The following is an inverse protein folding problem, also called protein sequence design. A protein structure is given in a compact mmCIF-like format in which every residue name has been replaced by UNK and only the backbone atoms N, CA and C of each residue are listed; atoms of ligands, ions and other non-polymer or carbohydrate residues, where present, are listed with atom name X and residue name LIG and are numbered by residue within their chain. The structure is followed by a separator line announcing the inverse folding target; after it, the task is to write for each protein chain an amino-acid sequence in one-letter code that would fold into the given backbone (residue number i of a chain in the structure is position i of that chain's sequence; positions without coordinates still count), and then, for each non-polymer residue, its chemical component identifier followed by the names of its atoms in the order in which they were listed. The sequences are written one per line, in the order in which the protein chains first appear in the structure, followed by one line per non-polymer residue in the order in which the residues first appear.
data_IF_717002872350
#
_entry.id   IF_717002872350
#
_cell.length_a   1.000
_cell.length_b   1.000
_cell.length_c   1.000
_cell.angle_alpha   90.00
_cell.angle_beta   90.00
_cell.angle_gamma   90.00
#
_symmetry.space_group_name_H-M   'P 1'
#
loop_
_entity.id
_entity.type
_entity.pdbx_description
1 polymer ?
#
# COMPACT_ATOMS: atom_id res chain seq x y z
N UNK A 1 -24.36 10.35 39.80
CA UNK A 1 -24.20 10.71 38.76
C UNK A 1 -22.99 10.71 37.92
N UNK A 2 -22.09 9.89 38.32
CA UNK A 2 -21.02 9.47 37.76
C UNK A 2 -21.43 8.32 36.15
N UNK A 3 -22.01 9.14 35.28
CA UNK A 3 -21.70 8.56 34.07
C UNK A 3 -21.53 9.63 32.99
N UNK A 4 -20.44 10.37 33.53
CA UNK A 4 -19.17 11.12 32.33
C UNK A 4 -17.70 10.96 32.42
N UNK A 5 -17.68 9.74 33.29
CA UNK A 5 -15.81 9.69 33.12
C UNK A 5 -15.77 8.36 32.27
N UNK A 6 -16.27 7.70 31.69
CA UNK A 6 -15.81 7.04 30.66
C UNK A 6 -14.86 8.14 29.38
N UNK A 7 -13.92 7.71 29.74
CA UNK A 7 -12.16 7.70 29.51
C UNK A 7 -12.00 8.58 27.68
N UNK A 8 -11.96 9.59 28.16
CA UNK A 8 -10.63 10.71 27.45
C UNK A 8 -9.37 9.85 28.03
N UNK A 9 -9.31 8.70 28.18
CA UNK A 9 -7.73 8.43 28.01
C UNK A 9 -6.67 9.44 27.51
N UNK A 10 -5.86 10.25 28.47
CA UNK A 10 -5.04 10.78 27.74
C UNK A 10 -4.14 10.45 26.61
N UNK A 11 -4.38 10.18 25.14
CA UNK A 11 -3.09 9.43 24.62
C UNK A 11 -2.19 10.14 24.86
N UNK A 12 -1.71 10.18 25.56
CA UNK A 12 0.24 10.19 25.85
C UNK A 12 0.72 9.18 25.09
N UNK A 13 1.98 9.84 24.65
CA UNK A 13 2.81 9.10 23.80
C UNK A 13 3.33 8.10 24.48
N UNK A 14 3.17 7.94 25.67
CA UNK A 14 4.04 6.76 26.61
C UNK A 14 2.95 6.04 26.80
N UNK A 15 1.32 5.77 26.76
CA UNK A 15 0.33 5.09 26.84
C UNK A 15 0.33 4.62 25.98
N UNK A 16 0.00 4.98 24.29
CA UNK A 16 1.04 4.34 23.14
C UNK A 16 1.21 3.62 22.98
N UNK A 17 2.48 3.74 23.34
CA UNK A 17 3.54 2.89 23.56
C UNK A 17 3.83 1.84 24.02
N UNK A 18 2.82 1.65 25.50
CA UNK A 18 2.77 1.00 26.47
C UNK A 18 1.24 0.13 25.86
N UNK A 19 0.73 0.77 25.14
CA UNK A 19 -0.46 -0.10 24.26
C UNK A 19 0.50 -0.96 23.59
N UNK A 20 1.27 -0.76 22.48
CA UNK A 20 1.91 -1.42 21.11
C UNK A 20 2.40 -2.74 21.78
N UNK A 21 3.23 -2.09 22.84
CA UNK A 21 4.25 -3.26 23.78
C UNK A 21 3.66 -4.48 23.75
N UNK A 22 2.36 -4.22 24.62
CA UNK A 22 1.65 -4.85 25.03
C UNK A 22 0.63 -5.88 24.28
N UNK A 23 0.23 -5.46 23.48
CA UNK A 23 -0.49 -5.86 21.81
C UNK A 23 0.83 -7.05 21.30
N UNK A 24 1.99 -6.15 21.10
CA UNK A 24 2.87 -6.87 20.20
C UNK A 24 3.46 -8.47 21.33
N UNK A 25 3.58 -8.06 22.61
CA UNK A 25 4.15 -9.07 23.31
C UNK A 25 2.46 -10.36 23.28
N UNK A 26 1.53 -9.89 23.28
CA UNK A 26 0.44 -11.18 23.20
C UNK A 26 0.24 -11.59 22.06
N UNK A 27 0.19 -10.76 20.62
CA UNK A 27 0.06 -11.44 19.47
C UNK A 27 1.24 -12.52 19.07
N UNK A 28 2.21 -12.44 19.60
CA UNK A 28 3.82 -13.05 18.99
C UNK A 28 3.44 -14.30 18.55
N UNK A 29 2.76 -15.13 19.95
CA UNK A 29 2.38 -16.36 19.43
C UNK A 29 1.56 -16.74 18.09
N UNK A 30 0.56 -15.90 17.69
CA UNK A 30 0.06 -16.14 16.45
C UNK A 30 0.38 -15.32 15.25
N UNK A 31 1.43 -15.31 15.57
CA UNK A 31 2.65 -14.49 13.91
C UNK A 31 3.69 -15.64 13.86
N UNK A 32 3.89 -16.89 15.57
CA UNK A 32 4.90 -17.74 14.96
C UNK A 32 4.38 -18.88 14.31
N UNK A 33 4.66 -18.89 12.92
CA UNK A 33 4.86 -19.91 12.45
C UNK A 33 6.28 -21.16 12.50
N UNK A 34 5.85 -21.80 12.44
CA UNK A 34 6.94 -23.29 12.69
C UNK A 34 8.44 -22.53 11.76
N UNK A 35 8.46 -22.10 10.81
CA UNK A 35 9.45 -21.48 10.18
C UNK A 35 10.08 -20.17 10.45
N UNK A 36 9.62 -19.05 11.00
CA UNK A 36 9.71 -17.99 11.19
C UNK A 36 9.89 -17.80 12.20
N UNK A 37 11.07 -17.79 12.96
CA UNK A 37 11.23 -17.38 14.22
C UNK A 37 12.36 -16.07 14.48
N UNK A 38 12.04 -15.42 15.43
CA UNK A 38 12.02 -14.19 15.74
C UNK A 38 13.70 -14.42 16.16
N UNK A 39 14.89 -13.72 15.75
CA UNK A 39 15.98 -13.99 16.12
C UNK A 39 16.60 -12.48 16.38
N UNK A 40 16.06 -11.79 15.75
CA UNK A 40 16.71 -10.05 15.84
C UNK A 40 15.81 -8.90 16.00
N UNK A 41 15.44 -7.84 16.73
CA UNK A 41 14.97 -6.55 17.15
C UNK A 41 15.23 -5.56 16.15
N UNK A 42 15.13 -6.19 14.53
CA UNK A 42 14.93 -5.60 13.38
C UNK A 42 14.12 -5.42 12.43
N UNK A 43 13.82 -3.99 11.95
CA UNK A 43 12.71 -4.03 10.86
C UNK A 43 13.16 -4.79 9.75
N UNK A 44 14.32 -5.47 9.33
CA UNK A 44 14.71 -6.07 8.16
C UNK A 44 14.51 -7.64 8.44
N UNK A 45 14.07 -7.72 9.79
CA UNK A 45 13.48 -9.41 10.10
C UNK A 45 12.07 -8.98 10.11
N UNK A 46 11.61 -9.91 8.73
CA UNK A 46 10.11 -10.01 8.30
C UNK A 46 8.96 -10.27 9.91
N UNK A 47 9.52 -11.16 10.21
CA UNK A 47 8.84 -11.60 11.58
C UNK A 47 8.82 -10.55 12.30
N UNK A 48 9.80 -10.03 12.54
CA UNK A 48 9.77 -8.68 14.05
C UNK A 48 8.46 -7.62 12.96
N UNK A 49 9.03 -7.25 11.81
CA UNK A 49 8.44 -6.49 11.69
C UNK A 49 6.77 -6.14 11.17
N UNK A 50 6.71 -7.47 11.04
CA UNK A 50 4.98 -7.94 10.47
C UNK A 50 4.48 -7.97 11.98
N UNK A 51 4.61 -8.72 13.56
CA UNK A 51 4.64 -8.57 14.44
C UNK A 51 4.37 -6.86 15.42
N UNK A 52 5.24 -6.34 14.72
CA UNK A 52 5.44 -4.75 15.15
C UNK A 52 4.63 -3.75 14.65
N UNK A 53 4.76 -4.35 13.31
CA UNK A 53 3.34 -3.62 12.40
C UNK A 53 1.64 -3.91 12.79
N UNK A 54 1.55 -5.32 12.73
CA UNK A 54 0.35 -5.29 13.38
C UNK A 54 -0.43 -4.83 14.60
N UNK A 55 0.90 -4.39 16.21
CA UNK A 55 0.46 -3.67 16.53
C UNK A 55 0.26 -2.11 16.89
N UNK A 56 1.58 -1.85 16.47
CA UNK A 56 1.08 -0.16 15.77
C UNK A 56 -0.34 -0.38 15.33
N UNK A 57 -0.25 -0.42 13.94
CA UNK A 57 -2.01 -0.46 13.12
C UNK A 57 -2.92 -0.75 14.33
N UNK A 58 -2.57 -1.54 15.00
CA UNK A 58 -4.13 -2.26 16.17
C UNK A 58 -3.86 -1.35 17.05
N UNK A 59 -2.99 -0.54 17.75
CA UNK A 59 -2.89 0.13 18.25
C UNK A 59 -3.69 1.64 17.68
N UNK A 60 -3.02 2.03 16.48
CA UNK A 60 -4.06 3.40 15.80
C UNK A 60 -5.51 2.98 15.26
N UNK A 61 -6.06 1.54 15.16
CA UNK A 61 -7.51 1.74 15.22
C UNK A 61 -7.96 1.78 16.29
N UNK A 62 -7.20 1.21 17.57
CA UNK A 62 -8.47 1.46 18.63
C UNK A 62 -8.08 2.91 18.94
N UNK A 63 -7.63 3.70 18.81
CA UNK A 63 -7.08 5.09 18.74
C UNK A 63 -8.19 6.19 17.91
N UNK A 64 -8.00 6.27 16.83
CA UNK A 64 -8.82 6.65 15.57
C UNK A 64 -9.96 6.01 15.20
N UNK A 65 -11.01 6.06 15.86
CA UNK A 65 -12.70 5.31 15.51
C UNK A 65 -12.97 5.91 14.66
N UNK A 66 -13.06 6.74 13.92
CA UNK A 66 -13.74 7.40 12.48
C UNK A 66 -12.52 6.64 11.51
N UNK A 67 -13.72 6.02 10.19
CA UNK A 67 -13.01 5.26 9.14
C UNK A 67 -12.35 6.41 8.21
N UNK A 68 -13.33 7.60 7.83
CA UNK A 68 -12.87 8.66 7.73
C UNK A 68 -11.15 8.99 7.74
N UNK A 69 -11.16 9.30 9.15
CA UNK A 69 -9.76 9.64 9.71
C UNK A 69 -8.69 8.73 9.55
N UNK A 70 -9.07 7.19 9.74
CA UNK A 70 -8.18 6.34 9.52
C UNK A 70 -7.69 5.69 7.85
N UNK A 71 -8.46 6.63 6.77
CA UNK A 71 -7.90 6.53 5.42
C UNK A 71 -7.18 8.08 5.50
N UNK A 72 -7.18 9.13 6.03
CA UNK A 72 -6.70 10.41 5.80
C UNK A 72 -5.46 9.91 6.38
N UNK A 73 -5.11 9.29 7.39
CA UNK A 73 -3.82 8.84 8.30
C UNK A 73 -2.99 7.97 7.21
N UNK A 74 -3.71 7.18 6.61
CA UNK A 74 -3.03 5.99 6.06
C UNK A 74 -2.34 6.75 5.19
N UNK A 75 -3.39 7.66 4.30
CA UNK A 75 -2.83 8.33 3.29
C UNK A 75 -1.80 9.56 3.26
N UNK A 76 -1.76 10.44 4.27
CA UNK A 76 -0.54 10.80 5.16
C UNK A 76 0.54 10.18 4.92
N UNK A 77 0.58 8.87 5.76
CA UNK A 77 1.48 7.90 5.97
C UNK A 77 2.44 7.88 4.32
N UNK A 78 1.23 7.60 3.43
CA UNK A 78 2.11 7.23 1.85
C UNK A 78 2.79 8.64 1.29
N UNK A 79 1.97 10.19 1.77
CA UNK A 79 2.62 11.53 1.52
C UNK A 79 3.60 11.42 1.77
N UNK A 80 4.07 10.97 3.54
CA UNK A 80 5.34 11.51 3.96
C UNK A 80 5.98 10.41 3.03
N UNK A 81 5.95 9.22 3.51
CA UNK A 81 7.16 8.74 2.33
C UNK A 81 7.70 9.23 1.13
N UNK A 82 6.58 9.16 0.43
CA UNK A 82 7.23 9.62 -1.03
C UNK A 82 8.03 11.18 -1.09
N UNK A 83 7.51 12.01 0.18
CA UNK A 83 8.02 13.39 0.06
C UNK A 83 9.40 12.98 0.44
N UNK A 84 9.71 12.15 1.68
CA UNK A 84 10.82 12.16 2.46
C UNK A 84 11.66 11.34 1.70
N UNK A 85 11.47 10.33 0.52
CA UNK A 85 12.22 9.81 -0.40
C UNK A 85 12.69 10.45 -1.75
N UNK A 86 11.84 11.75 -2.36
CA UNK A 86 11.91 12.61 -2.97
C UNK A 86 13.27 13.58 -2.47
N UNK A 87 12.94 13.79 -1.17
CA UNK A 87 14.05 14.79 -0.20
C UNK A 87 15.46 14.05 -0.22
N UNK A 88 15.10 12.78 -0.34
CA UNK A 88 16.72 11.90 -0.51
C UNK A 88 17.19 11.76 -1.97
N UNK A 89 16.63 12.24 -2.69
CA UNK A 89 16.87 11.70 -4.04
C UNK A 89 16.66 10.19 -4.56
N UNK A 90 16.30 9.59 -3.63
CA UNK A 90 15.64 8.23 -3.76
C UNK A 90 14.51 8.33 -5.09
N UNK A 91 13.62 9.30 -5.25
CA UNK A 91 12.57 9.47 -6.51
C UNK A 91 13.71 10.41 -7.05
N UNK A 92 13.72 10.69 -8.12
CA UNK A 92 14.36 11.29 -9.29
C UNK A 92 13.42 11.94 -10.27
N UNK A 93 12.67 10.86 -10.92
CA UNK A 93 11.42 11.23 -11.12
C UNK A 93 9.94 11.87 -11.15
N UNK A 94 10.28 12.71 -11.52
CA UNK A 94 8.98 14.15 -11.39
C UNK A 94 7.54 13.29 -11.88
N UNK A 95 6.30 13.00 -10.91
CA UNK A 95 5.44 12.86 -11.38
C UNK A 95 4.45 13.94 -12.31
N UNK A 96 5.22 15.09 -12.44
CA UNK A 96 4.37 15.65 -13.76
C UNK A 96 5.54 16.38 -14.76
N UNK A 97 5.48 15.12 -15.61
CA UNK A 97 6.22 15.25 -16.91
C UNK A 97 5.00 16.47 -17.40
N UNK A 98 5.02 17.61 -17.94
CA UNK A 98 4.21 18.82 -18.36
C UNK A 98 3.59 17.86 -19.26
N UNK A 99 2.53 17.69 -18.68
CA UNK A 99 1.12 17.48 -20.01
C UNK A 99 0.22 18.91 -20.62
N UNK A 100 -0.34 19.26 -21.56
CA UNK A 100 -0.98 20.03 -22.31
C UNK A 100 -2.14 20.98 -20.87
N UNK A 101 -1.68 21.99 -20.94
CA UNK A 101 -2.69 22.64 -19.63
C UNK A 101 -4.23 22.58 -20.18
N UNK A 102 -4.98 22.27 -20.48
CA UNK A 102 -5.82 22.17 -20.99
C UNK A 102 -6.92 22.48 -19.78
N UNK A 103 -7.57 23.68 -19.92
CA UNK A 103 -8.24 24.21 -18.82
C UNK A 103 -7.47 25.22 -17.08
N UNK A 104 -6.55 25.05 -17.56
CA UNK A 104 -6.17 26.06 -16.32
C UNK A 104 -5.25 25.18 -14.89
N UNK A 105 -5.76 23.96 -15.18
CA UNK A 105 -4.99 22.80 -14.22
C UNK A 105 -3.65 22.32 -15.14
N UNK A 106 -2.65 22.12 -14.26
CA UNK A 106 -1.57 21.28 -14.79
C UNK A 106 -2.06 19.73 -14.42
N UNK A 107 -1.91 19.12 -15.33
CA UNK A 107 -2.31 17.69 -15.00
C UNK A 107 -1.38 16.65 -15.46
N UNK A 108 -0.72 15.70 -15.02
CA UNK A 108 0.36 14.88 -15.48
C UNK A 108 -0.36 13.90 -16.25
N UNK A 109 0.22 13.29 -17.78
CA UNK A 109 -0.24 12.10 -17.90
C UNK A 109 -0.59 11.23 -17.41
N UNK A 110 -0.58 9.61 -17.28
CA UNK A 110 -0.13 8.54 -16.81
C UNK A 110 0.60 7.82 -17.44
N UNK A 111 1.36 8.08 -18.88
CA UNK A 111 2.16 7.56 -19.24
C UNK A 111 3.47 8.32 -18.76
N UNK A 112 3.45 9.21 -19.21
CA UNK A 112 4.67 10.49 -18.07
C UNK A 112 4.92 10.06 -16.49
N UNK A 113 3.85 9.17 -15.81
CA UNK A 113 4.06 9.21 -14.47
C UNK A 113 5.07 7.36 -14.54
N UNK A 114 5.10 6.44 -15.51
CA UNK A 114 5.55 6.08 -15.32
C UNK A 114 7.08 5.66 -14.84
N UNK A 115 8.00 6.35 -14.95
CA UNK A 115 8.87 6.46 -14.64
C UNK A 115 8.66 6.61 -12.89
N UNK A 116 8.20 7.19 -12.53
CA UNK A 116 8.46 7.84 -10.96
C UNK A 116 7.52 6.61 -10.63
N UNK A 117 6.42 5.99 -10.95
CA UNK A 117 6.02 5.02 -10.24
C UNK A 117 7.03 3.61 -10.00
N UNK A 118 7.86 3.24 -11.23
CA UNK A 118 8.98 2.09 -11.35
C UNK A 118 9.89 3.03 -9.77
N UNK A 119 10.01 3.97 -9.96
CA UNK A 119 11.15 4.05 -8.77
C UNK A 119 10.96 4.06 -7.42
N UNK A 120 9.47 4.23 -7.08
CA UNK A 120 8.87 3.97 -6.35
C UNK A 120 8.81 2.25 -5.80
N UNK A 121 8.41 1.46 -6.85
CA UNK A 121 8.28 0.25 -6.85
C UNK A 121 9.67 -0.32 -6.42
N UNK A 122 10.89 0.34 -6.87
CA UNK A 122 12.15 -0.32 -7.17
C UNK A 122 12.40 0.11 -5.62
N UNK A 123 12.22 1.60 -4.93
CA UNK A 123 12.34 1.67 -3.96
C UNK A 123 11.93 0.62 -3.17
N UNK A 124 10.78 0.13 -2.45
CA UNK A 124 10.66 -1.01 -1.69
C UNK A 124 11.00 -2.21 -2.23
N UNK A 125 11.30 -2.37 -3.55
CA UNK A 125 11.91 -3.92 -3.54
C UNK A 125 13.21 -3.82 -3.14
N UNK A 126 14.22 -2.69 -3.18
CA UNK A 126 15.65 -2.66 -2.94
C UNK A 126 15.68 -2.47 -0.89
N UNK A 127 14.72 -1.77 -0.92
CA UNK A 127 14.72 -2.04 0.66
C UNK A 127 14.47 -2.84 1.36
N UNK A 128 14.36 -4.29 0.75
CA UNK A 128 13.52 -5.33 1.24
C UNK A 128 12.49 -5.41 1.94
N UNK A 129 11.68 -4.57 1.34
CA UNK A 129 10.08 -4.40 1.97
C UNK A 129 9.38 -5.37 1.29
N UNK A 130 9.30 -5.41 -0.15
CA UNK A 130 9.03 -6.89 -0.75
C UNK A 130 10.07 -7.44 -1.64
N UNK A 131 9.67 -8.56 -1.99
CA UNK A 131 10.58 -9.34 -2.71
C UNK A 131 10.60 -9.38 -4.20
N UNK A 132 9.88 -8.85 -4.67
CA UNK A 132 9.60 -8.33 -6.28
C UNK A 132 8.11 -7.85 -6.36
N UNK A 133 7.67 -6.89 -7.70
CA UNK A 133 6.90 -6.64 -8.06
C UNK A 133 6.30 -6.75 -9.22
N UNK A 134 4.73 -6.42 -9.60
CA UNK A 134 4.44 -5.85 -11.29
C UNK A 134 3.33 -5.22 -11.38
N UNK A 135 3.75 -4.84 -12.50
CA UNK A 135 2.84 -3.75 -12.59
C UNK A 135 2.39 -3.72 -13.90
N UNK A 136 1.21 -4.15 -13.86
CA UNK A 136 0.00 -4.17 -15.08
C UNK A 136 -0.27 -5.91 -14.78
N UNK A 137 -1.53 -6.42 -14.99
CA UNK A 137 -1.66 -7.77 -15.38
C UNK A 137 -0.76 -8.85 -16.35
N UNK A 138 -0.72 -9.67 -15.41
CA UNK A 138 0.18 -10.77 -16.69
C UNK A 138 -1.10 -11.37 -17.38
N UNK A 139 -1.02 -10.75 -18.83
CA UNK A 139 -2.11 -11.09 -19.77
C UNK A 139 -1.60 -12.69 -20.42
N UNK A 140 -2.56 -13.73 -19.80
CA UNK A 140 -2.47 -15.02 -20.53
C UNK A 140 -2.61 -15.12 -21.45
N UNK A 141 -3.47 -14.25 -21.78
CA UNK A 141 -4.48 -14.44 -23.17
C UNK A 141 -3.51 -13.74 -24.28
N UNK A 142 -2.65 -13.05 -24.00
CA UNK A 142 -1.75 -12.22 -24.48
C UNK A 142 -0.72 -12.88 -25.63
N UNK A 143 -0.83 -14.54 -25.18
CA UNK A 143 -0.12 -15.01 -26.10
C UNK A 143 -1.29 -15.30 -27.72
N UNK A 144 -2.40 -14.71 -27.51
CA UNK A 144 -3.10 -14.53 -28.94
C UNK A 144 -3.15 -13.41 -29.73
N UNK A 145 -2.79 -12.54 -29.05
CA UNK A 145 -2.27 -10.81 -29.38
C UNK A 145 -1.44 -10.48 -30.10
N UNK A 146 -1.74 -9.38 -31.19
CA UNK A 146 -0.35 -9.09 -31.79
C UNK A 146 0.37 -7.69 -30.48
N UNK A 147 -0.55 -7.48 -29.45
CA UNK A 147 -0.15 -6.46 -28.78
C UNK A 147 0.96 -6.65 -27.85
N UNK A 148 1.55 -6.27 -27.31
CA UNK A 148 2.50 -6.23 -26.15
C UNK A 148 1.90 -6.04 -25.22
N UNK A 149 2.47 -6.97 -24.08
CA UNK A 149 1.53 -7.40 -23.01
C UNK A 149 1.51 -6.00 -22.04
N UNK A 150 0.92 -5.27 -21.23
CA UNK A 150 0.48 -3.99 -20.71
C UNK A 150 1.10 -4.03 -19.59
N UNK A 151 2.20 -4.46 -19.41
CA UNK A 151 2.98 -4.53 -17.86
C UNK A 151 4.46 -3.29 -17.97
N UNK A 152 4.76 -3.39 -16.62
CA UNK A 152 6.01 -2.73 -16.50
C UNK A 152 5.60 -1.32 -17.27
N UNK A 153 7.06 -0.88 -18.23
CA UNK A 153 6.52 0.65 -19.03
C UNK A 153 5.91 0.82 -19.82
N UNK A 154 5.46 -0.53 -19.95
CA UNK A 154 4.20 -0.17 -21.08
C UNK A 154 3.08 -0.49 -20.68
N UNK A 155 2.61 -0.23 -19.27
CA UNK A 155 1.67 -0.31 -18.68
C UNK A 155 0.39 0.43 -18.87
N UNK A 156 0.22 1.99 -19.61
CA UNK A 156 -0.33 3.40 -19.88
C UNK A 156 0.39 3.12 -21.02
N UNK A 157 -0.79 3.32 -22.30
CA UNK A 157 -0.48 4.25 -23.60
C UNK A 157 -1.17 5.33 -23.48
N UNK A 158 -1.43 5.79 -25.26
CA UNK A 158 -1.91 7.26 -25.11
C UNK A 158 -3.54 7.33 -24.91
N UNK A 159 -3.75 6.27 -25.07
CA UNK A 159 -5.54 6.25 -25.12
C UNK A 159 -5.87 6.05 -23.45
N UNK A 160 -5.12 5.36 -22.58
CA UNK A 160 -5.42 5.97 -21.18
C UNK A 160 -5.23 7.23 -20.48
N UNK A 161 -4.33 7.62 -21.37
CA UNK A 161 -4.31 9.38 -21.15
C UNK A 161 -5.41 10.25 -21.81
N UNK A 162 -6.30 9.39 -23.07
CA UNK A 162 -7.31 10.64 -23.37
C UNK A 162 -8.31 9.59 -22.86
N UNK A 163 -8.28 8.73 -22.28
CA UNK A 163 -9.81 8.18 -21.43
C UNK A 163 -9.52 9.04 -20.08
N UNK A 164 -8.40 9.53 -19.40
CA UNK A 164 -8.05 10.06 -18.40
C UNK A 164 -8.67 11.53 -18.31
N UNK A 165 -8.01 12.32 -19.54
CA UNK A 165 -8.19 13.60 -20.24
C UNK A 165 -9.78 13.61 -20.39
N UNK A 166 -10.38 12.96 -20.61
CA UNK A 166 -12.04 12.55 -20.94
C UNK A 166 -12.82 12.73 -20.08
N UNK A 167 -12.15 12.45 -18.72
CA UNK A 167 -12.76 12.75 -17.29
C UNK A 167 -12.91 10.81 -17.05
N UNK A 168 -12.80 10.07 -17.79
CA UNK A 168 -12.76 8.10 -17.57
C UNK A 168 -11.71 7.97 -16.75
N UNK A 169 -12.17 7.36 -16.02
CA UNK A 169 -11.38 6.19 -14.85
C UNK A 169 -10.77 5.22 -15.89
N UNK A 170 -9.06 5.36 -16.03
CA UNK A 170 -8.32 4.11 -16.20
C UNK A 170 -7.88 3.35 -15.01
N UNK A 171 -8.29 2.19 -14.88
CA UNK A 171 -7.51 1.17 -14.18
C UNK A 171 -6.07 0.57 -14.53
N UNK A 172 -5.28 0.49 -13.05
CA UNK A 172 -4.12 -0.40 -13.44
C UNK A 172 -3.90 -1.32 -12.11
N UNK A 173 -3.44 -2.58 -12.38
CA UNK A 173 -3.45 -3.99 -11.43
C UNK A 173 -1.71 -3.66 -10.72
N UNK A 174 -1.69 -3.84 -9.49
CA UNK A 174 -0.14 -3.62 -8.91
C UNK A 174 0.21 -5.39 -8.62
N UNK A 175 0.98 -5.64 -8.66
CA UNK A 175 1.25 -7.37 -7.69
C UNK A 175 2.44 -6.82 -6.35
N UNK A 176 2.51 -7.26 -5.74
CA UNK A 176 3.50 -6.93 -4.46
C UNK A 176 3.47 -8.48 -3.66
N UNK A 177 4.81 -8.84 -3.90
CA UNK A 177 5.37 -10.13 -3.85
C UNK A 177 5.51 -10.33 -2.72
N UNK A 178 5.92 -11.17 -1.60
CA UNK A 178 6.11 -11.43 -0.03
C UNK A 178 6.28 -9.91 0.62
N UNK A 179 5.24 -8.73 1.27
CA UNK A 179 5.00 -7.46 1.07
C UNK A 179 5.53 -7.85 3.06
N UNK A 180 6.49 -7.37 3.63
CA UNK A 180 6.77 -7.47 5.22
C UNK A 180 6.11 -7.47 5.87
N UNK A 181 4.65 -6.83 5.58
CA UNK A 181 3.84 -6.34 6.00
C UNK A 181 2.29 -7.56 6.31
N UNK A 182 2.44 -8.51 5.16
CA UNK A 182 1.67 -9.18 4.55
C UNK A 182 1.18 -10.02 6.06
N UNK A 183 1.25 -10.79 6.86
CA UNK A 183 1.08 -11.50 8.09
C UNK A 183 -0.05 -10.39 8.93
N UNK A 184 0.70 -9.19 9.19
CA UNK A 184 0.27 -8.08 9.69
C UNK A 184 -1.18 -7.68 8.98
N UNK A 185 -1.38 -7.32 7.69
CA UNK A 185 -2.31 -6.77 6.92
C UNK A 185 -3.64 -8.13 6.89
N UNK A 186 -2.92 -9.30 7.20
CA UNK A 186 -4.12 -10.64 7.40
C UNK A 186 -4.63 -10.88 8.59
N UNK A 187 -4.30 -10.22 9.60
CA UNK A 187 -4.61 -10.59 10.55
C UNK A 187 -5.36 -9.12 11.38
N UNK A 188 -4.86 -8.33 10.82
CA UNK A 188 -6.15 -7.54 10.79
C UNK A 188 -7.30 -6.96 10.23
N UNK A 189 -6.96 -7.60 9.09
CA UNK A 189 -8.31 -7.96 7.66
C UNK A 189 -9.43 -9.06 8.19
N UNK A 190 -8.44 -9.76 8.92
CA UNK A 190 -9.45 -10.63 9.69
C UNK A 190 -10.40 -10.87 11.07
N UNK A 191 -9.95 -9.27 11.44
CA UNK A 191 -10.62 -9.12 12.26
C UNK A 191 -11.75 -7.60 12.56
N UNK A 192 -11.28 -7.39 11.05
CA UNK A 192 -12.38 -6.69 10.06
C UNK A 192 -12.34 -5.48 10.50
N UNK A 193 -11.31 -4.78 10.58
CA UNK A 193 -10.68 -3.61 11.12
C UNK A 193 -10.74 -2.35 9.55
N UNK A 194 -10.85 -2.90 8.85
CA UNK A 194 -10.53 -1.96 7.33
C UNK A 194 -8.98 -0.98 7.32
N UNK A 195 -8.03 -1.64 8.50
CA UNK A 195 -7.31 -0.70 8.16
C UNK A 195 -6.00 -0.88 8.46
N UNK A 196 -5.76 -1.32 7.38
CA UNK A 196 -4.21 -2.40 7.21
C UNK A 196 -2.93 -1.23 7.06
N UNK A 197 -1.54 -2.20 7.64
CA UNK A 197 -0.35 -1.27 7.07
C UNK A 197 -0.14 -1.78 5.43
N UNK A 198 -0.86 -0.55 5.15
CA UNK A 198 -0.57 -0.18 3.53
C UNK A 198 0.38 0.68 3.27
N UNK A 199 1.69 0.65 2.63
CA UNK A 199 2.79 1.46 2.13
C UNK A 199 2.63 2.01 1.26
N UNK A 200 2.83 0.67 -0.06
CA UNK A 200 3.37 0.64 -1.24
C UNK A 200 1.95 1.61 -1.83
N UNK A 201 0.64 0.95 -1.67
CA UNK A 201 -0.47 1.91 -2.48
C UNK A 201 -0.69 3.21 -1.86
N UNK A 202 -0.54 3.43 -0.67
CA UNK A 202 -0.42 4.99 -0.38
C UNK A 202 0.80 6.02 -0.79
N UNK A 203 1.57 5.39 -1.10
CA UNK A 203 2.78 6.37 -1.73
C UNK A 203 2.67 6.00 -3.18
N UNK A 204 1.71 5.05 -3.57
CA UNK A 204 1.82 5.41 -5.63
C UNK A 204 0.67 6.16 -5.32
N UNK A 205 -0.44 6.30 -4.16
CA UNK A 205 -0.96 7.29 -4.60
C UNK A 205 -1.08 8.68 -4.55
N UNK A 206 0.19 8.78 -3.78
CA UNK A 206 0.83 9.93 -3.93
C UNK A 206 1.41 10.64 -4.53
N UNK A 207 2.27 10.04 -5.39
CA UNK A 207 2.69 10.29 -6.47
C UNK A 207 1.54 11.17 -7.34
N UNK A 208 0.53 9.93 -7.69
CA UNK A 208 -0.38 10.57 -8.86
C UNK A 208 -1.05 11.80 -8.21
N UNK A 209 -1.52 11.92 -7.07
CA UNK A 209 -2.23 13.01 -6.20
C UNK A 209 -0.98 14.12 -6.68
N UNK A 210 0.24 14.07 -7.08
CA UNK A 210 0.93 15.25 -7.42
C UNK A 210 1.11 15.34 -8.41
N UNK A 211 0.83 14.42 -9.10
CA UNK A 211 0.69 14.55 -10.73
C UNK A 211 -0.88 15.40 -10.75
N UNK A 212 -2.09 15.42 -9.84
CA UNK A 212 -3.11 16.09 -10.43
C UNK A 212 -3.99 14.36 -10.63
N UNK A 213 -3.89 13.61 -10.48
CA UNK A 213 -4.67 12.49 -10.94
C UNK A 213 -5.24 11.98 -9.19
N UNK A 214 -6.41 12.00 -9.38
CA UNK A 214 -7.32 11.17 -8.04
C UNK A 214 -7.33 9.56 -8.24
N UNK A 215 -6.45 9.38 -7.38
CA UNK A 215 -6.12 7.91 -7.20
C UNK A 215 -7.08 6.86 -5.96
N UNK A 216 -7.55 6.08 -6.44
CA UNK A 216 -8.30 5.04 -5.59
C UNK A 216 -7.85 3.59 -5.34
N UNK A 217 -7.98 2.50 -4.58
CA UNK A 217 -7.61 1.45 -4.25
C UNK A 217 -8.10 0.32 -3.61
N UNK A 218 -8.28 -0.73 -4.25
CA UNK A 218 -8.70 -1.88 -3.24
C UNK A 218 -7.42 -2.82 -3.00
N UNK A 219 -7.12 -3.39 -2.04
CA UNK A 219 -6.46 -4.28 -1.60
C UNK A 219 -6.84 -5.81 -1.63
N UNK A 220 -5.87 -7.01 -2.08
CA UNK A 220 -6.54 -8.51 -2.19
C UNK A 220 -5.57 -8.89 -2.16
N UNK A 221 -5.65 -10.14 -1.38
CA UNK A 221 -4.58 -11.42 -1.08
C UNK A 221 -4.90 -12.14 -1.91
N UNK A 222 -3.36 -13.02 -2.52
CA UNK A 222 -3.45 -13.98 -3.55
C UNK A 222 -3.10 -14.90 -3.07
N UNK A 223 -3.55 -16.40 -2.58
CA UNK A 223 -2.93 -17.43 -2.44
C UNK A 223 -2.71 -18.26 -3.94
N UNK A 224 -1.25 -18.30 -4.35
CA UNK A 224 -1.16 -19.23 -5.77
C UNK A 224 -1.12 -20.71 -5.44
N UNK A 225 -1.57 -21.28 -4.73
CA UNK A 225 -1.82 -22.69 -3.99
C UNK A 225 -3.14 -22.54 -3.45
N UNK A 226 -4.22 -23.66 -4.54
CA UNK A 226 -5.61 -23.57 -3.94
C UNK A 226 -5.13 -24.47 -2.68
N UNK A 227 -5.90 -23.85 -1.61
CA UNK A 227 -5.75 -24.96 -0.50
C UNK A 227 -7.73 -25.12 -0.23
N UNK A 228 -7.74 -26.49 0.34
CA UNK A 228 -9.18 -26.69 0.47
C UNK A 228 -9.51 -26.11 1.77
N UNK A 229 -8.37 -26.24 2.93
CA UNK A 229 -8.95 -25.87 4.43
C UNK A 229 -8.31 -24.81 4.01
N UNK A 230 -8.83 -23.51 4.41
CA UNK A 230 -9.38 -21.78 4.92
C UNK A 230 -7.80 -21.60 5.75
N UNK A 231 -7.97 -22.39 6.85
CA UNK A 231 -6.78 -22.20 7.82
C UNK A 231 -5.23 -22.73 7.12
N UNK A 232 -5.31 -22.58 5.83
CA UNK A 232 -3.70 -23.45 5.57
C UNK A 232 -3.74 -22.06 4.22
N UNK A 233 -4.38 -20.92 4.36
CA UNK A 233 -4.71 -19.76 3.52
C UNK A 233 -3.20 -18.80 3.97
N UNK A 234 -2.12 -19.12 2.87
CA UNK A 234 -1.07 -18.56 3.06
C UNK A 234 -0.64 -17.84 1.97
N UNK A 235 -1.04 -16.50 1.64
CA UNK A 235 -0.79 -15.52 0.51
C UNK A 235 0.21 -14.99 0.77
N UNK A 236 1.16 -15.11 -0.47
CA UNK A 236 2.51 -14.61 -0.80
C UNK A 236 2.15 -13.08 -1.85
N UNK A 237 0.94 -13.09 -2.26
CA UNK A 237 0.71 -11.85 -3.25
C UNK A 237 0.03 -11.04 -2.56
N UNK A 238 0.48 -9.51 -2.39
CA UNK A 238 -0.90 -8.20 -2.39
C UNK A 238 -1.01 -7.78 -3.36
N UNK A 239 -2.61 -7.78 -4.27
CA UNK A 239 -2.56 -7.32 -5.51
C UNK A 239 -3.17 -5.97 -5.05
N UNK A 240 -2.66 -4.88 -5.79
CA UNK A 240 -3.21 -3.50 -5.36
C UNK A 240 -4.29 -3.08 -6.84
N UNK A 241 -5.30 -2.52 -6.53
CA UNK A 241 -6.45 -2.44 -7.57
C UNK A 241 -6.63 -1.25 -7.83
N UNK A 242 -5.69 -0.06 -8.51
CA UNK A 242 -5.68 1.20 -8.34
C UNK A 242 -7.20 1.56 -9.76
N UNK A 243 -8.17 2.63 -9.06
CA UNK A 243 -8.95 3.28 -10.38
C UNK A 243 -8.02 4.82 -10.54
N UNK A 244 -7.76 5.14 -11.45
CA UNK A 244 -7.38 6.55 -11.54
C UNK A 244 -7.85 7.41 -11.83
N UNK A 245 -8.81 8.74 -11.97
CA UNK A 245 -9.36 9.55 -12.21
C UNK A 245 -8.78 10.72 -12.73
N UNK A 246 -8.96 11.64 -13.48
CA UNK A 246 -9.09 13.48 -13.45
C UNK A 246 -9.42 13.75 -11.90
N UNK A 247 -8.37 14.53 -11.33
CA UNK A 247 -9.22 15.60 -10.26
C UNK A 247 -9.88 16.74 -10.53
#
# INVERSE_FOLDING_TARGET
RELLSITKKQNDASSIQESIENIRTKSKAAFASSQRVWNVEKVSDQYYFDVTSYALWKTAADTIPDYTQRDVFVRNIGRRIYKDAKSMGLITKDAVTKGSSIDGGTYGSLTGTVPAVMEVLNLFNDTQFCSSFRLGAEDKDAASSSLPPRTGYNVFDTYDDEDLMSGSSVNVLISIFNPATLGASLQITGEGSRFSPEFVGTTLAALWEEAGIYASYETYFVDPVYRPNPKDFFPDEQLLQFTLTKK
#
